data_IF_680786081205
#
_entry.id   IF_680786081205
#
_cell.length_a   1.000
_cell.length_b   1.000
_cell.length_c   1.000
_cell.angle_alpha   90.00
_cell.angle_beta   90.00
_cell.angle_gamma   90.00
#
_symmetry.space_group_name_H-M   'P 1'
#
loop_
_entity.id
_entity.type
_entity.pdbx_description
1 polymer ?
#
# COMPACT_ATOMS: atom_id res chain seq x y z
N UNK A 1 3.33 -1.55 9.09
CA UNK A 1 2.72 -2.09 7.76
C UNK A 1 2.74 -3.16 7.30
N UNK A 2 1.83 -3.79 6.79
CA UNK A 2 2.12 -4.96 6.36
C UNK A 2 0.85 -4.73 4.82
N UNK A 3 1.74 -4.82 3.87
CA UNK A 3 1.40 -5.62 2.32
C UNK A 3 0.64 -6.14 1.84
N UNK A 4 -0.70 -6.60 1.45
CA UNK A 4 -0.91 -7.54 0.98
C UNK A 4 -1.09 -7.35 -0.45
N UNK A 5 0.25 -8.12 -1.14
CA UNK A 5 -0.85 -8.20 -2.81
C UNK A 5 -1.60 -9.00 -3.23
N UNK A 6 -2.40 -9.08 -3.81
CA UNK A 6 -3.16 -9.55 -4.82
C UNK A 6 -3.02 -9.65 -6.46
N UNK A 7 -2.96 -10.51 -6.88
CA UNK A 7 -2.75 -10.03 -8.53
C UNK A 7 -3.29 -11.39 -9.24
N UNK A 8 -4.70 -10.89 -9.83
CA UNK A 8 -5.83 -12.17 -10.10
C UNK A 8 -6.44 -13.03 -9.28
N UNK A 9 -6.80 -12.52 -8.36
CA UNK A 9 -7.18 -12.93 -6.95
C UNK A 9 -6.10 -13.79 -6.17
N UNK A 10 -4.81 -14.07 -6.92
CA UNK A 10 -3.68 -14.45 -5.79
C UNK A 10 -2.81 -13.66 -4.97
N UNK A 11 -2.87 -14.03 -3.88
CA UNK A 11 -2.44 -13.85 -3.14
C UNK A 11 -0.95 -13.70 -3.01
N UNK A 12 -0.07 -12.97 -3.49
CA UNK A 12 1.35 -13.16 -3.68
C UNK A 12 2.39 -12.55 -2.48
N UNK A 13 2.84 -13.76 -2.07
CA UNK A 13 3.84 -13.37 -1.00
C UNK A 13 5.22 -12.11 -1.31
N UNK A 14 5.35 -11.40 -0.66
CA UNK A 14 6.40 -10.30 -1.05
C UNK A 14 7.49 -10.12 0.03
N UNK A 15 8.45 -10.08 0.48
CA UNK A 15 9.62 -10.36 0.16
C UNK A 15 9.86 -8.82 1.61
N UNK A 16 10.74 -8.69 2.47
CA UNK A 16 10.89 -7.46 3.29
C UNK A 16 10.91 -6.39 2.62
N UNK A 17 11.96 -6.57 1.44
CA UNK A 17 12.20 -5.74 0.25
C UNK A 17 11.02 -4.59 0.07
N UNK A 18 10.35 -5.52 -0.54
CA UNK A 18 8.73 -5.14 -1.33
C UNK A 18 8.25 -4.74 -0.29
N UNK A 19 7.93 -5.20 0.85
CA UNK A 19 7.06 -4.48 1.53
C UNK A 19 7.49 -3.44 2.52
N UNK A 20 8.68 -3.15 2.55
CA UNK A 20 8.82 -1.84 3.12
C UNK A 20 8.86 -0.51 2.19
N UNK A 21 9.37 -1.22 0.60
CA UNK A 21 9.28 -0.44 -0.40
C UNK A 21 7.76 0.10 -0.83
N UNK A 22 6.48 -0.72 -0.95
CA UNK A 22 5.20 -0.57 -1.53
C UNK A 22 4.91 0.06 -0.31
N UNK A 23 4.99 -0.08 0.98
CA UNK A 23 4.19 0.38 2.38
C UNK A 23 4.80 2.04 2.36
N UNK A 24 6.02 2.12 1.98
CA UNK A 24 6.49 3.83 2.20
C UNK A 24 5.97 4.43 1.47
N UNK A 25 6.06 3.79 -0.04
CA UNK A 25 5.97 4.29 -1.39
C UNK A 25 3.98 5.12 -1.22
N UNK A 26 3.20 3.92 -0.79
CA UNK A 26 2.07 4.24 -0.62
C UNK A 26 1.60 5.25 0.89
N UNK A 27 2.15 5.49 1.57
CA UNK A 27 2.11 5.79 2.70
C UNK A 27 2.08 7.67 2.29
N UNK A 28 3.27 7.18 1.56
CA UNK A 28 4.46 9.17 1.39
C UNK A 28 2.99 9.76 0.23
N UNK A 29 2.67 8.83 -0.65
CA UNK A 29 1.62 9.35 -1.67
C UNK A 29 0.12 9.40 -1.16
N UNK A 30 -0.06 9.29 -0.18
CA UNK A 30 -1.32 9.24 0.60
C UNK A 30 -1.21 10.39 1.49
N UNK A 31 -0.46 10.58 2.10
CA UNK A 31 -0.28 12.01 2.83
C UNK A 31 0.60 12.66 2.49
N UNK A 32 0.24 12.62 1.12
CA UNK A 32 1.09 14.07 -0.08
C UNK A 32 -0.42 14.81 -0.27
N UNK A 33 -1.49 13.77 -0.46
CA UNK A 33 -2.62 14.56 -1.18
C UNK A 33 -4.07 15.07 -0.12
N UNK A 34 -4.62 16.30 0.16
CA UNK A 34 -5.20 17.02 0.63
C UNK A 34 -6.36 16.31 0.66
N UNK A 35 -6.59 16.12 2.65
CA UNK A 35 -7.91 14.95 3.09
C UNK A 35 -7.72 14.04 3.97
N UNK A 36 -6.50 13.56 3.22
CA UNK A 36 -5.72 12.45 4.42
C UNK A 36 -4.88 12.80 5.55
N UNK A 37 -5.53 12.10 6.34
CA UNK A 37 -5.11 12.53 7.79
C UNK A 37 -4.06 11.34 8.15
N UNK A 38 -2.72 12.17 8.47
CA UNK A 38 -1.66 11.09 8.89
C UNK A 38 -1.93 10.19 9.61
N UNK A 39 -2.79 10.71 10.63
CA UNK A 39 -3.12 9.33 11.50
C UNK A 39 -4.17 8.21 11.13
N UNK A 40 -4.35 7.82 10.15
CA UNK A 40 -4.86 6.78 9.17
C UNK A 40 -4.38 5.55 9.66
N UNK A 41 -5.02 4.43 9.07
CA UNK A 41 -5.21 3.21 9.84
C UNK A 41 -4.47 1.87 9.05
N UNK A 42 -5.42 1.98 7.81
CA UNK A 42 -5.44 1.33 6.31
C UNK A 42 -5.10 2.45 5.42
N UNK A 43 -4.47 1.31 4.15
CA UNK A 43 -4.93 2.29 2.76
C UNK A 43 -5.24 1.39 2.04
N UNK A 44 -6.12 1.18 0.99
CA UNK A 44 -6.94 0.26 0.15
C UNK A 44 -6.02 1.35 -1.20
N UNK A 45 -5.18 0.65 -2.11
CA UNK A 45 -4.99 1.05 -3.67
C UNK A 45 -5.49 0.00 -3.94
N UNK A 46 -6.31 0.26 -5.13
CA UNK A 46 -7.52 -0.60 -6.30
C UNK A 46 -6.39 -0.30 -7.95
N UNK A 47 -5.71 -1.13 -8.35
CA UNK A 47 -4.99 -0.62 -9.43
C UNK A 47 -5.98 -1.40 -10.58
N UNK A 48 -6.07 -1.52 -11.51
CA UNK A 48 -6.96 -2.04 -12.31
C UNK A 48 -6.05 -1.95 -14.00
N UNK A 49 -6.24 -3.41 -14.49
CA UNK A 49 -5.28 -2.97 -16.03
C UNK A 49 -5.95 -2.38 -16.80
#
# INVERSE_FOLDING_TARGET
MKVELNVDGKNIEINDFVQKFLGKTAAAAAESLHGVDPTWKEIDIHIKK
#
